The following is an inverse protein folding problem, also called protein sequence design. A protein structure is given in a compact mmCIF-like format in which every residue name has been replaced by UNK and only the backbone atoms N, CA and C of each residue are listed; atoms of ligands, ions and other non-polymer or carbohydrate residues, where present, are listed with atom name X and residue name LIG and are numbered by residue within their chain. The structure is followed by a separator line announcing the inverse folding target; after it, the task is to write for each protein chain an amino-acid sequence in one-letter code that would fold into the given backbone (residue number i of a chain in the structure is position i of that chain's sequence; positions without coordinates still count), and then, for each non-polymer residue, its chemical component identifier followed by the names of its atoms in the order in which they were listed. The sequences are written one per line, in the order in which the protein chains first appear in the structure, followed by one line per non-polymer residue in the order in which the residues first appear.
data_IF_398744074247
#
_entry.id   IF_398744074247
#
_cell.length_a   1.000
_cell.length_b   1.000
_cell.length_c   1.000
_cell.angle_alpha   90.00
_cell.angle_beta   90.00
_cell.angle_gamma   90.00
#
_symmetry.space_group_name_H-M   'P 1'
#
loop_
_entity.id
_entity.type
_entity.pdbx_description
1 polymer ?
#
# COMPACT_ATOMS: atom_id res chain seq x y z
N UNK A 1 -8.53 4.52 -5.62
CA UNK A 1 -9.62 3.50 -6.28
C UNK A 1 -8.42 1.98 -6.54
N UNK A 2 -9.61 1.03 -6.33
CA UNK A 2 -8.29 -0.13 -6.62
C UNK A 2 -7.38 -0.45 -8.29
N UNK A 3 -6.58 -1.04 -8.21
CA UNK A 3 -6.03 -1.22 -9.31
C UNK A 3 -5.69 -3.24 -9.63
N UNK A 4 -6.46 -3.62 -10.38
CA UNK A 4 -5.91 -5.30 -10.59
C UNK A 4 -4.94 -5.25 -11.57
N UNK A 5 -3.71 -5.02 -11.26
CA UNK A 5 -2.54 -5.11 -11.86
C UNK A 5 -1.65 -5.51 -10.79
N UNK A 6 -0.96 -6.50 -11.46
CA UNK A 6 0.25 -7.27 -10.24
C UNK A 6 1.46 -6.76 -10.83
N UNK A 7 1.83 -5.42 -9.82
CA UNK A 7 3.34 -4.97 -9.75
C UNK A 7 4.02 -5.07 -8.42
N UNK A 8 4.89 -4.85 -8.50
CA UNK A 8 6.45 -4.12 -7.70
C UNK A 8 5.37 -2.86 -6.82
N UNK A 9 6.19 -2.52 -5.92
CA UNK A 9 5.81 -0.91 -5.11
C UNK A 9 6.25 0.22 -5.68
N UNK A 10 7.15 -0.49 -6.68
CA UNK A 10 7.94 0.80 -7.66
C UNK A 10 7.47 0.93 -9.08
N UNK A 11 7.21 0.28 -9.62
CA UNK A 11 6.00 0.06 -10.55
C UNK A 11 4.76 0.44 -10.11
N UNK A 12 4.04 0.49 -9.71
CA UNK A 12 2.79 0.34 -8.59
C UNK A 12 2.82 2.36 -8.22
N UNK A 13 3.94 2.69 -7.89
CA UNK A 13 4.02 4.16 -7.66
C UNK A 13 3.95 4.67 -8.85
N UNK A 14 4.79 3.96 -9.82
CA UNK A 14 4.99 5.30 -11.35
C UNK A 14 3.73 5.04 -11.94
N UNK A 15 2.63 4.30 -12.03
CA UNK A 15 1.44 3.76 -12.49
C UNK A 15 0.51 4.69 -12.31
N UNK A 16 0.37 4.59 -10.38
CA UNK A 16 -0.33 5.55 -10.01
C UNK A 16 0.13 7.17 -10.37
N UNK A 17 1.34 7.79 -10.85
CA UNK A 17 1.65 9.07 -10.96
C UNK A 17 1.16 8.78 -12.64
N UNK A 18 1.47 8.02 -13.30
CA UNK A 18 1.14 8.13 -14.94
C UNK A 18 -0.65 8.26 -14.54
N UNK A 19 -1.24 7.89 -13.64
CA UNK A 19 -2.92 7.94 -13.59
C UNK A 19 -2.94 9.49 -13.07
N UNK A 20 -2.12 10.05 -12.78
CA UNK A 20 -2.30 11.55 -12.38
C UNK A 20 -1.91 11.74 -10.73
N UNK A 21 -1.87 11.03 -10.42
CA UNK A 21 -2.32 10.57 -8.84
C UNK A 21 -0.87 10.04 -8.28
N UNK A 22 -1.05 9.11 -6.63
CA UNK A 22 -0.05 8.34 -6.09
C UNK A 22 -0.62 6.97 -5.52
N UNK A 23 0.69 6.52 -5.42
CA UNK A 23 -0.18 5.39 -4.05
C UNK A 23 -0.86 5.98 -3.15
N UNK A 24 -2.18 5.31 -2.96
CA UNK A 24 -3.13 5.60 -1.86
C UNK A 24 -2.20 5.82 -0.44
N UNK A 25 -1.90 7.45 0.19
CA UNK A 25 -1.60 7.49 1.71
C UNK A 25 -2.83 7.22 2.67
N UNK A 26 -2.95 6.57 3.71
CA UNK A 26 -4.32 6.80 4.64
C UNK A 26 -4.22 7.50 5.71
N UNK A 27 -4.88 8.90 5.28
CA UNK A 27 -4.88 9.78 6.82
C UNK A 27 -6.11 9.12 7.47
N UNK A 28 -6.30 9.82 8.14
CA UNK A 28 -7.36 9.94 9.39
C UNK A 28 -8.71 9.77 8.97
N UNK A 29 -9.45 8.77 8.45
CA UNK A 29 -10.90 9.52 8.03
C UNK A 29 -10.84 8.13 6.69
N UNK A 30 -10.02 8.01 5.84
CA UNK A 30 -10.20 7.72 4.87
C UNK A 30 -9.49 5.85 5.39
N UNK A 31 -9.87 5.22 6.29
CA UNK A 31 -9.95 3.55 6.55
C UNK A 31 -11.10 3.31 6.08
N UNK A 32 -12.52 4.21 5.77
CA UNK A 32 -13.48 2.68 5.45
C UNK A 32 -13.55 2.99 4.25
N UNK A 33 -13.20 4.18 3.30
CA UNK A 33 -13.26 4.51 2.09
C UNK A 33 -11.97 3.54 1.10
N UNK A 34 -10.92 2.89 2.12
CA UNK A 34 -10.64 1.65 1.10
C UNK A 34 -10.88 0.19 1.63
N UNK A 35 -11.98 0.29 2.58
CA UNK A 35 -12.81 -0.94 2.36
C UNK A 35 -14.09 -1.45 1.55
N UNK A 36 -14.97 0.55 1.05
CA UNK A 36 -15.69 0.27 0.01
C UNK A 36 -14.82 0.09 -1.58
N UNK A 37 -13.80 0.44 -1.32
CA UNK A 37 -12.84 0.50 -2.60
C UNK A 37 -12.51 -0.87 -2.66
N UNK A 38 -12.24 -1.74 -1.89
CA UNK A 38 -11.79 -3.14 -1.91
C UNK A 38 -12.67 -4.20 -2.03
N UNK A 39 -14.05 -3.72 -1.68
CA UNK A 39 -15.25 -4.50 -1.75
C UNK A 39 -16.09 -4.66 -3.57
N UNK A 40 -16.06 -3.21 -3.54
CA UNK A 40 -16.59 -2.76 -5.30
C UNK A 40 -15.61 -3.11 -6.29
N UNK A 41 -14.35 -2.88 -6.49
CA UNK A 41 -13.19 -2.85 -7.70
C UNK A 41 -12.20 -3.45 -7.67
N UNK A 42 -12.52 -4.23 -6.58
CA UNK A 42 -11.46 -6.04 -6.81
C UNK A 42 -11.57 -7.02 -8.00
N UNK A 43 -10.77 -7.65 -8.31
CA UNK A 43 -10.58 -8.81 -8.97
C UNK A 43 -10.22 -9.69 -8.62
N UNK A 44 -11.12 -10.59 -7.65
CA UNK A 44 -10.51 -11.55 -6.73
C UNK A 44 -9.61 -12.87 -7.38
N UNK A 45 -9.29 -12.78 -8.66
CA UNK A 45 -8.77 -13.62 -9.57
C UNK A 45 -7.45 -13.64 -9.97
N UNK A 46 -7.38 -12.24 -10.03
CA UNK A 46 -6.41 -11.61 -10.00
C UNK A 46 -5.31 -11.54 -9.07
N UNK A 47 -6.27 -10.38 -7.91
CA UNK A 47 -5.15 -9.94 -6.82
C UNK A 47 -5.03 -10.73 -5.64
N UNK A 48 -4.03 -11.10 -5.12
CA UNK A 48 -3.80 -11.77 -3.91
C UNK A 48 -4.76 -10.64 -2.90
N UNK A 49 -5.00 -11.17 -1.53
CA UNK A 49 -5.85 -10.68 -0.74
C UNK A 49 -5.22 -9.52 0.21
N UNK A 50 -4.40 -8.72 -1.00
CA UNK A 50 -3.81 -7.22 -0.27
C UNK A 50 -3.35 -6.42 -1.52
N UNK A 51 -3.66 -4.98 -0.71
CA UNK A 51 -3.20 -3.83 -1.91
C UNK A 51 -1.98 -2.79 -1.63
N UNK A 52 -1.15 -2.60 -2.29
CA UNK A 52 -0.08 -1.82 -2.17
C UNK A 52 -0.54 -0.51 -1.55
N UNK A 53 0.03 -0.09 -0.71
CA UNK A 53 -0.11 1.21 0.07
C UNK A 53 0.89 2.34 -0.34
N UNK A 54 1.12 3.89 -0.80
CA UNK A 54 1.98 4.48 -0.56
C UNK A 54 3.00 4.67 0.64
N UNK A 55 3.29 3.63 1.32
CA UNK A 55 4.36 3.76 2.90
C UNK A 55 5.48 2.52 2.34
N UNK A 56 6.53 3.39 2.39
CA UNK A 56 7.83 2.41 2.48
C UNK A 56 8.38 2.54 3.91
N UNK A 57 9.56 1.72 4.42
CA UNK A 57 10.82 1.77 5.55
C UNK A 57 11.58 3.04 4.97
N UNK A 58 11.43 3.71 5.72
CA UNK A 58 12.42 4.79 5.87
C UNK A 58 14.58 4.26 5.63
N UNK A 59 14.53 2.95 6.24
CA UNK A 59 15.89 2.73 6.16
C UNK A 59 15.62 0.89 6.13
N UNK A 60 16.84 0.24 5.28
CA UNK A 60 16.52 -0.82 5.08
C UNK A 60 16.41 -1.97 6.74
N UNK A 61 15.41 -2.83 7.39
CA UNK A 61 15.72 -3.11 8.94
C UNK A 61 15.18 -2.26 9.37
N UNK A 62 14.51 -1.20 9.50
CA UNK A 62 13.34 -0.53 10.21
C UNK A 62 12.15 -0.75 10.45
N UNK A 63 11.44 -0.20 11.20
CA UNK A 63 10.14 -0.30 11.52
C UNK A 63 9.25 0.77 11.69
N UNK A 64 9.61 1.90 11.15
CA UNK A 64 9.31 3.03 10.67
C UNK A 64 8.97 2.85 9.37
N UNK A 65 7.70 3.45 8.73
CA UNK A 65 6.93 3.70 7.47
C UNK A 65 6.68 4.97 7.10
N UNK A 66 7.25 5.43 5.91
CA UNK A 66 7.07 6.79 5.35
C UNK A 66 6.14 7.32 4.24
N UNK A 67 5.25 7.53 4.33
CA UNK A 67 4.57 7.83 2.73
C UNK A 67 5.62 9.11 1.67
N UNK A 68 5.17 8.62 0.65
CA UNK A 68 6.22 9.84 -0.34
C UNK A 68 6.20 11.04 0.07
N UNK A 69 5.88 11.70 0.53
CA UNK A 69 6.14 13.41 0.94
C UNK A 69 6.27 13.17 2.22
N UNK A 70 7.18 12.08 2.66
CA UNK A 70 7.74 12.09 4.59
C UNK A 70 6.95 11.95 5.69
N UNK A 71 5.56 11.92 5.12
CA UNK A 71 4.44 12.11 6.04
C UNK A 71 4.20 10.36 6.86
N UNK A 72 4.54 11.02 8.57
CA UNK A 72 4.25 9.28 8.81
C UNK A 72 2.90 8.82 8.98
N UNK A 73 2.43 7.58 8.65
CA UNK A 73 1.25 7.42 8.41
C UNK A 73 0.47 6.71 10.36
N UNK A 74 -0.83 7.00 10.12
CA UNK A 74 -1.46 6.08 11.09
C UNK A 74 -1.41 4.96 10.74
N UNK A 75 -0.26 4.09 11.23
CA UNK A 75 -0.28 2.69 11.62
C UNK A 75 -1.50 2.00 11.90
N UNK A 76 -2.27 1.06 10.67
CA UNK A 76 -2.92 0.30 11.44
C UNK A 76 -2.61 -1.32 11.18
N UNK A 77 -0.93 -1.66 11.87
CA UNK A 77 -0.77 -3.03 11.50
C UNK A 77 -1.67 -4.13 12.20
N UNK A 78 -1.02 -5.00 11.34
CA UNK A 78 -2.22 -6.65 11.80
C UNK A 78 -0.73 -7.32 12.91
N UNK A 79 -1.71 -7.80 13.90
CA UNK A 79 -0.63 -8.48 14.98
C UNK A 79 0.82 -9.26 14.08
N UNK A 80 1.60 -8.61 14.92
CA UNK A 80 3.22 -9.13 14.79
C UNK A 80 3.24 -8.68 13.04
N UNK A 81 2.86 -7.45 12.95
CA UNK A 81 3.11 -6.65 11.65
C UNK A 81 3.75 -5.33 12.04
N UNK A 82 4.39 -4.37 11.89
CA UNK A 82 4.97 -4.99 10.16
C UNK A 82 6.45 -6.27 10.77
N UNK A 83 6.77 -7.11 9.66
CA UNK A 83 7.59 -7.53 9.51
C UNK A 83 8.98 -7.09 8.65
N UNK A 84 10.06 -7.49 9.35
CA UNK A 84 11.51 -6.81 8.48
C UNK A 84 11.88 -7.90 8.02
N UNK A 85 12.01 -7.79 6.51
CA UNK A 85 13.43 -8.49 5.47
C UNK A 85 14.55 -8.52 5.42
N UNK A 86 15.58 -8.94 6.30
CA UNK A 86 16.71 -9.11 6.53
C UNK A 86 17.32 -8.23 5.14
N UNK A 87 18.43 -7.47 5.27
CA UNK A 87 18.64 -6.56 3.67
C UNK A 87 17.92 -6.00 2.87
N UNK A 88 16.66 -5.75 2.56
CA UNK A 88 15.68 -5.23 1.98
C UNK A 88 14.62 -4.72 2.26
N UNK A 89 14.04 -3.47 1.35
CA UNK A 89 13.12 -2.79 1.64
C UNK A 89 11.91 -3.03 1.87
N UNK A 90 11.80 -3.34 3.04
CA UNK A 90 9.55 -3.34 2.81
C UNK A 90 9.01 -2.35 2.75
N UNK A 91 7.48 -2.73 2.54
CA UNK A 91 6.56 -1.57 1.84
C UNK A 91 5.22 -1.94 2.28
N UNK A 92 4.22 -1.27 2.62
CA UNK A 92 3.12 -1.01 3.67
C UNK A 92 2.06 -2.01 2.18
N UNK A 93 1.48 -2.31 2.89
CA UNK A 93 -0.38 -2.85 2.39
C UNK A 93 -1.03 -3.01 3.12
N UNK A 94 -2.43 -3.16 2.85
CA UNK A 94 -3.47 -3.11 3.09
C UNK A 94 -4.26 -4.27 2.81
N UNK A 95 -4.85 -5.13 4.07
CA UNK A 95 -5.20 -6.15 3.95
C UNK A 95 -6.93 -6.48 3.23
N UNK A 96 -7.47 -7.20 2.78
CA UNK A 96 -8.57 -6.67 2.38
C UNK A 96 -9.90 -7.16 3.05
N UNK A 97 -9.53 -7.68 4.41
CA UNK A 97 -9.97 -7.84 5.73
C UNK A 97 -9.96 -6.52 6.51
N UNK A 98 -9.33 -5.77 6.29
CA UNK A 98 -8.78 -4.62 7.02
C UNK A 98 -7.59 -5.11 7.75
N UNK A 99 -6.85 -4.09 8.09
CA UNK A 99 -5.16 -3.75 8.33
C UNK A 99 -4.19 -3.85 8.04
N UNK A 100 -2.93 -3.55 8.04
CA UNK A 100 -1.58 -3.62 7.34
C UNK A 100 -1.00 -5.03 7.52
N UNK A 101 -0.09 -5.05 6.64
CA UNK A 101 1.04 -5.99 6.02
C UNK A 101 2.15 -5.48 5.69
N UNK A 102 3.28 -5.64 5.99
CA UNK A 102 4.67 -5.34 4.97
C UNK A 102 4.78 -6.67 4.02
N UNK A 103 5.71 -6.19 3.39
CA UNK A 103 5.95 -7.00 2.38
C UNK A 103 7.65 -6.43 1.70
N UNK A 104 8.51 -7.32 1.03
CA UNK A 104 9.48 -6.64 0.32
C UNK A 104 8.82 -6.01 -0.90
N UNK A 105 9.47 -5.06 -0.79
CA UNK A 105 9.21 -3.89 -2.39
C UNK A 105 9.18 -4.46 -3.50
N UNK A 106 10.01 -5.71 -3.49
CA UNK A 106 9.75 -6.28 -4.79
C UNK A 106 8.95 -7.08 -5.34
N UNK A 107 8.29 -7.89 -4.50
CA UNK A 107 6.83 -8.59 -4.24
C UNK A 107 6.14 -8.16 -5.24
N UNK A 108 5.13 -8.61 -6.15
CA UNK A 108 4.28 -8.10 -6.67
C UNK A 108 2.70 -8.03 -6.32
N UNK A 109 2.11 -7.29 -6.23
CA UNK A 109 0.61 -6.63 -5.87
C UNK A 109 -0.25 -6.16 -6.18
N UNK A 110 -1.21 -6.29 -6.31
CA UNK A 110 -2.32 -5.21 -6.92
C UNK A 110 -2.59 -4.29 -6.09
N UNK A 111 -3.07 -2.20 -5.98
CA UNK A 111 -2.51 -1.36 -5.98
C UNK A 111 -3.46 -0.66 -5.55
N UNK A 112 -4.12 0.02 -4.36
CA UNK A 112 -4.46 1.19 -4.43
C UNK A 112 -3.88 2.61 -4.80
N UNK A 113 -4.52 3.80 -5.97
CA UNK A 113 -3.87 4.79 -6.16
C UNK A 113 -5.07 5.80 -5.64
N UNK A 114 -4.26 6.48 -5.15
CA UNK A 114 -5.17 8.23 -4.63
C UNK A 114 -4.89 8.80 -5.90
N UNK A 115 -6.15 9.66 -6.34
CA UNK A 115 -6.16 10.99 -7.03
C UNK A 115 -6.71 12.08 -6.42
N UNK A 116 -6.41 12.72 -5.78
CA UNK A 116 -6.79 13.73 -5.19
C UNK A 116 -6.66 14.85 -6.48
N UNK A 117 -8.05 15.58 -6.75
CA UNK A 117 -8.20 16.76 -7.28
C UNK A 117 -6.96 17.77 -7.13
N UNK A 118 -6.18 18.51 -7.50
CA UNK A 118 -5.91 19.60 -7.51
C UNK A 118 -6.85 20.72 -7.13
#
# INVERSE_FOLDING_TARGET
MAVNRLKNWYDASNDCTAMGGQLATLGEGQKSDLRDVISNDMDFNTCSSVLWLGFTEKDRDDTEYFSLDGTTGLYNWLTNEPKNTPNEYDCASVHFGGGWLSYPCLTTHCYACETGSI
#
